data_IF_402743863097
#
_entry.id   IF_402743863097
#
_cell.length_a   1.000
_cell.length_b   1.000
_cell.length_c   1.000
_cell.angle_alpha   90.00
_cell.angle_beta   90.00
_cell.angle_gamma   90.00
#
_symmetry.space_group_name_H-M   'P 1'
#
loop_
_entity.id
_entity.type
_entity.pdbx_description
1 polymer ?
#
# COMPACT_ATOMS: atom_id res chain seq x y z
N UNK A 1 -15.77 8.07 34.97
CA UNK A 1 -17.11 7.92 35.01
C UNK A 1 -17.42 7.39 33.84
N UNK A 2 -18.36 6.18 34.22
CA UNK A 2 -19.52 5.92 32.82
C UNK A 2 -18.17 4.30 32.37
N UNK A 3 -18.83 3.10 33.01
CA UNK A 3 -18.64 1.71 32.60
C UNK A 3 -20.19 1.54 31.60
N UNK A 4 -20.23 0.28 30.78
CA UNK A 4 -21.30 -0.05 30.05
C UNK A 4 -21.38 -0.36 29.04
N UNK A 5 -20.60 -1.00 27.98
CA UNK A 5 -22.06 -2.64 28.15
C UNK A 5 -21.37 -3.64 27.34
N UNK A 6 -21.38 -4.81 27.87
CA UNK A 6 -21.53 -6.42 27.26
C UNK A 6 -22.47 -6.12 26.59
N UNK A 7 -22.05 -7.12 25.09
CA UNK A 7 -23.01 -7.87 24.62
C UNK A 7 -22.92 -9.62 24.39
N UNK A 8 -23.48 -10.31 24.85
CA UNK A 8 -23.76 -11.38 24.74
C UNK A 8 -23.43 -11.87 23.27
N UNK A 9 -22.63 -13.51 23.30
CA UNK A 9 -22.99 -14.45 22.66
C UNK A 9 -23.73 -15.15 22.51
N UNK A 10 -24.89 -15.37 21.41
CA UNK A 10 -25.73 -16.71 20.95
C UNK A 10 -24.94 -17.31 20.24
N UNK A 11 -25.36 -18.76 20.15
CA UNK A 11 -24.88 -19.26 19.36
C UNK A 11 -25.88 -19.85 18.26
N UNK A 12 -25.77 -19.67 17.10
CA UNK A 12 -26.53 -20.27 16.14
C UNK A 12 -26.48 -21.88 15.60
N UNK A 13 -27.87 -22.61 16.61
CA UNK A 13 -27.95 -23.71 16.40
C UNK A 13 -28.31 -24.45 14.78
N UNK A 14 -27.30 -25.32 14.53
CA UNK A 14 -27.53 -25.61 13.37
C UNK A 14 -28.87 -26.31 13.56
N UNK A 15 -29.58 -26.56 12.75
CA UNK A 15 -30.79 -27.44 12.52
C UNK A 15 -30.38 -29.07 12.32
N UNK A 16 -30.23 -30.17 12.77
CA UNK A 16 -30.09 -30.92 11.75
C UNK A 16 -31.57 -31.95 11.33
N UNK A 17 -31.91 -32.38 10.38
CA UNK A 17 -33.09 -33.04 9.74
C UNK A 17 -33.16 -34.77 9.95
N UNK A 18 -33.91 -34.56 10.69
CA UNK A 18 -34.43 -36.11 11.18
C UNK A 18 -34.61 -37.09 10.42
N UNK A 19 -33.98 -37.95 9.79
CA UNK A 19 -34.25 -39.13 9.15
C UNK A 19 -34.27 -40.54 10.31
N UNK A 20 -35.40 -40.78 10.38
CA UNK A 20 -36.00 -41.68 11.22
C UNK A 20 -35.84 -43.56 10.41
N UNK A 21 -35.38 -44.65 10.47
CA UNK A 21 -35.19 -46.17 10.01
C UNK A 21 -34.39 -46.28 10.90
N UNK A 22 -34.45 -47.43 11.52
CA UNK A 22 -35.05 -48.92 12.28
C UNK A 22 -34.07 -50.29 11.94
N UNK A 23 -33.92 -50.58 13.03
CA UNK A 23 -33.38 -51.62 13.74
C UNK A 23 -32.51 -52.84 12.52
N UNK A 24 -31.88 -53.37 13.73
CA UNK A 24 -31.23 -55.15 12.89
C UNK A 24 -29.72 -55.25 13.63
N UNK A 25 -28.95 -56.00 14.84
CA UNK A 25 -28.38 -56.21 15.13
C UNK A 25 -27.02 -57.14 14.30
N UNK A 26 -26.00 -56.90 15.63
CA UNK A 26 -24.68 -57.49 15.44
C UNK A 26 -23.95 -57.89 14.30
N UNK A 27 -22.76 -58.05 14.89
CA UNK A 27 -21.05 -58.77 14.69
C UNK A 27 -20.07 -57.75 14.20
N UNK A 28 -19.47 -57.48 15.48
CA UNK A 28 -17.83 -57.73 15.71
C UNK A 28 -16.86 -57.64 14.26
N UNK A 29 -16.47 -56.96 13.83
CA UNK A 29 -15.25 -56.65 13.01
C UNK A 29 -14.18 -55.51 13.58
N UNK A 30 -13.11 -55.79 14.05
CA UNK A 30 -11.80 -54.80 14.48
C UNK A 30 -11.35 -54.59 13.17
N UNK A 31 -11.20 -53.36 13.03
CA UNK A 31 -10.19 -53.13 11.96
C UNK A 31 -9.54 -51.41 12.68
N UNK A 32 -8.52 -51.34 12.76
CA UNK A 32 -8.06 -50.11 13.01
C UNK A 32 -7.91 -49.20 11.75
N UNK A 33 -8.33 -48.50 11.90
CA UNK A 33 -8.45 -47.10 11.15
C UNK A 33 -7.09 -45.96 11.60
N UNK A 34 -6.40 -45.29 11.33
CA UNK A 34 -5.30 -44.52 11.38
C UNK A 34 -6.14 -43.31 11.15
N UNK A 35 -6.51 -42.34 11.75
CA UNK A 35 -7.12 -40.82 11.51
C UNK A 35 -5.90 -40.12 10.79
N UNK A 36 -5.81 -40.23 9.51
CA UNK A 36 -4.61 -38.79 8.89
C UNK A 36 -5.75 -38.30 8.55
N UNK A 37 -5.71 -36.97 9.09
CA UNK A 37 -6.40 -35.32 9.03
C UNK A 37 -5.57 -35.34 7.52
N UNK A 38 -6.48 -35.26 6.13
CA UNK A 38 -6.11 -34.80 4.82
C UNK A 38 -5.81 -33.40 4.90
N UNK A 39 -4.04 -33.56 5.15
CA UNK A 39 -4.08 -31.86 4.68
C UNK A 39 -3.98 -31.43 3.09
N UNK A 40 -5.18 -30.67 2.98
CA UNK A 40 -5.57 -30.26 1.66
C UNK A 40 -4.57 -29.38 1.29
N UNK A 41 -3.85 -30.32 -0.40
CA UNK A 41 -3.35 -30.02 -0.93
C UNK A 41 -3.30 -29.15 -1.55
N UNK A 42 -2.68 -27.67 -1.73
CA UNK A 42 -3.21 -27.26 -2.76
C UNK A 42 -3.15 -27.08 -3.94
N UNK A 43 -3.72 -26.44 -4.65
CA UNK A 43 -4.58 -27.34 -6.25
C UNK A 43 -3.42 -26.65 -6.88
N UNK A 44 -2.83 -27.86 -7.62
CA UNK A 44 -1.89 -27.15 -8.75
C UNK A 44 -2.10 -26.58 -9.78
N UNK A 45 -1.30 -25.90 -10.37
CA UNK A 45 -1.17 -24.55 -11.56
C UNK A 45 -1.33 -25.33 -12.59
N UNK A 46 -1.16 -26.76 -12.65
CA UNK A 46 -1.81 -27.78 -14.02
C UNK A 46 -3.07 -26.98 -14.88
N UNK A 47 -4.27 -27.18 -14.11
CA UNK A 47 -5.19 -26.62 -14.47
C UNK A 47 -5.79 -25.54 -15.16
N UNK A 48 -5.18 -24.80 -16.09
CA UNK A 48 -5.62 -23.47 -16.63
C UNK A 48 -7.00 -23.31 -16.78
N UNK A 49 -7.18 -24.86 -17.37
CA UNK A 49 -8.61 -24.44 -17.81
C UNK A 49 -10.11 -24.38 -16.73
N UNK A 50 -9.29 -24.99 -15.67
CA UNK A 50 -10.50 -24.94 -14.51
C UNK A 50 -10.43 -22.99 -13.74
N UNK A 51 -9.60 -22.69 -14.07
CA UNK A 51 -9.30 -21.41 -13.92
C UNK A 51 -10.06 -20.22 -14.71
N UNK A 52 -9.44 -20.73 -15.71
CA UNK A 52 -10.55 -20.02 -16.89
C UNK A 52 -11.73 -20.17 -16.54
N UNK A 53 -12.66 -20.87 -16.42
CA UNK A 53 -13.97 -21.40 -16.22
C UNK A 53 -14.24 -20.90 -14.92
N UNK A 54 -13.95 -20.53 -14.06
CA UNK A 54 -13.93 -19.94 -12.67
C UNK A 54 -13.98 -18.68 -12.34
N UNK A 55 -13.06 -18.06 -13.52
CA UNK A 55 -13.17 -16.51 -13.40
C UNK A 55 -14.28 -15.88 -13.78
N UNK A 56 -14.33 -16.51 -15.22
CA UNK A 56 -15.94 -16.73 -16.21
C UNK A 56 -16.94 -16.12 -15.03
N UNK A 57 -17.44 -17.54 -14.48
CA UNK A 57 -18.70 -17.43 -13.51
C UNK A 57 -18.27 -16.58 -12.03
N UNK A 58 -17.34 -16.27 -11.79
CA UNK A 58 -17.65 -15.64 -10.50
C UNK A 58 -16.78 -14.22 -10.35
N UNK A 59 -16.33 -13.82 -11.84
CA UNK A 59 -15.43 -12.41 -11.39
C UNK A 59 -16.27 -11.02 -10.98
N UNK A 60 -15.63 -10.29 -9.91
CA UNK A 60 -16.69 -9.24 -9.58
C UNK A 60 -15.83 -8.17 -10.63
N UNK A 61 -16.88 -7.55 -10.71
CA UNK A 61 -16.61 -6.29 -11.80
C UNK A 61 -15.58 -5.25 -11.33
N UNK A 62 -15.75 -4.75 -9.58
CA UNK A 62 -15.07 -4.07 -9.18
C UNK A 62 -13.48 -4.67 -9.09
N UNK A 63 -13.55 -5.87 -8.26
CA UNK A 63 -11.87 -6.68 -8.25
C UNK A 63 -10.89 -6.53 -9.43
N UNK A 64 -11.46 -6.57 -10.50
CA UNK A 64 -11.26 -6.71 -11.98
C UNK A 64 -10.88 -5.56 -12.56
N UNK A 65 -11.67 -4.26 -12.33
CA UNK A 65 -11.05 -2.48 -12.17
C UNK A 65 -10.12 -2.13 -11.34
N UNK A 66 -10.15 -3.28 -10.15
CA UNK A 66 -8.87 -2.55 -8.84
C UNK A 66 -7.36 -3.31 -9.73
N UNK A 67 -7.88 -4.30 -10.23
CA UNK A 67 -6.18 -5.15 -10.64
C UNK A 67 -6.00 -4.33 -11.99
N UNK A 68 -6.87 -4.31 -12.70
CA UNK A 68 -6.61 -2.96 -14.03
C UNK A 68 -5.85 -2.07 -13.64
N UNK A 69 -6.01 -1.41 -12.69
CA UNK A 69 -6.00 -0.24 -12.81
C UNK A 69 -4.27 -0.03 -12.17
N UNK A 70 -3.84 -1.05 -11.38
CA UNK A 70 -2.52 -1.37 -10.77
C UNK A 70 -1.37 -2.57 -11.48
N UNK A 71 -1.97 -2.94 -12.79
CA UNK A 71 -1.67 -3.82 -13.62
C UNK A 71 -0.99 -2.72 -14.58
N UNK A 72 -1.64 -1.18 -15.18
CA UNK A 72 -1.27 -0.15 -16.11
C UNK A 72 -0.34 0.57 -14.87
N UNK A 73 -0.53 0.89 -13.82
CA UNK A 73 0.47 1.42 -12.82
C UNK A 73 1.69 1.04 -12.74
N UNK A 74 1.47 -0.57 -12.58
CA UNK A 74 3.13 -1.60 -12.53
C UNK A 74 3.59 -1.02 -14.28
N UNK A 75 2.67 -1.79 -15.25
CA UNK A 75 3.80 -1.29 -16.72
C UNK A 75 3.60 -0.18 -16.79
N UNK A 76 3.34 1.17 -16.79
CA UNK A 76 3.92 2.65 -16.41
C UNK A 76 5.25 2.63 -15.82
N UNK A 77 5.35 2.45 -14.39
CA UNK A 77 6.32 2.69 -13.53
C UNK A 77 7.68 1.83 -13.86
N UNK A 78 7.18 0.72 -14.71
CA UNK A 78 8.68 -0.25 -15.27
C UNK A 78 8.83 0.84 -16.62
N UNK A 79 7.84 0.80 -17.46
CA UNK A 79 7.88 1.63 -18.44
C UNK A 79 9.39 3.38 -17.77
N UNK A 80 8.90 3.76 -16.90
CA UNK A 80 9.42 4.86 -16.46
C UNK A 80 10.76 4.72 -15.69
N UNK A 81 11.25 3.22 -15.57
CA UNK A 81 11.91 2.95 -14.73
C UNK A 81 13.47 2.61 -15.68
N UNK A 82 12.94 2.11 -16.91
CA UNK A 82 13.51 2.22 -18.04
C UNK A 82 14.78 3.02 -18.58
N UNK A 83 13.47 4.10 -18.72
CA UNK A 83 13.47 5.04 -19.91
C UNK A 83 13.36 7.07 -19.23
N UNK A 84 13.02 6.88 -18.08
CA UNK A 84 12.71 8.14 -18.12
C UNK A 84 14.30 8.81 -17.52
N UNK A 85 14.82 8.12 -16.21
CA UNK A 85 16.06 9.21 -15.93
C UNK A 85 17.03 9.32 -17.42
N UNK A 86 17.19 8.18 -18.61
CA UNK A 86 18.05 8.17 -19.44
C UNK A 86 17.84 9.69 -19.96
N UNK A 87 16.44 9.55 -20.53
CA UNK A 87 15.74 10.44 -21.71
C UNK A 87 15.21 11.43 -20.99
N UNK A 88 14.98 11.94 -19.87
CA UNK A 88 15.11 13.01 -19.53
C UNK A 88 15.23 13.44 -18.34
N UNK A 89 15.81 13.13 -17.28
CA UNK A 89 16.71 13.52 -16.17
C UNK A 89 18.67 14.12 -16.62
N UNK A 90 19.29 12.86 -17.51
CA UNK A 90 20.04 13.69 -17.91
C UNK A 90 20.15 14.75 -18.48
N UNK A 91 19.25 14.89 -19.84
CA UNK A 91 18.86 15.94 -20.68
C UNK A 91 19.11 17.26 -19.66
N UNK A 92 18.47 17.09 -18.79
CA UNK A 92 17.66 18.64 -17.96
C UNK A 92 19.17 19.36 -17.23
N UNK A 93 19.63 18.42 -16.49
CA UNK A 93 20.73 18.76 -16.03
C UNK A 93 22.21 17.77 -16.10
N UNK A 94 23.23 18.41 -17.41
CA UNK A 94 24.07 17.48 -17.91
C UNK A 94 25.45 17.83 -16.89
N UNK A 95 25.35 18.20 -16.29
CA UNK A 95 26.52 18.91 -15.64
C UNK A 95 26.33 18.71 -14.10
N UNK A 96 25.13 18.61 -13.40
CA UNK A 96 25.28 18.63 -12.26
C UNK A 96 24.46 17.35 -11.75
N UNK A 97 23.97 16.44 -12.77
CA UNK A 97 23.06 14.96 -12.05
C UNK A 97 24.19 14.06 -11.82
N UNK A 98 23.94 13.76 -10.99
CA UNK A 98 24.78 12.41 -10.27
C UNK A 98 24.56 11.33 -10.35
N UNK A 99 25.35 10.32 -10.16
CA UNK A 99 24.66 8.70 -9.94
C UNK A 99 23.88 8.62 -8.78
N UNK A 100 23.99 9.04 -7.96
CA UNK A 100 22.98 9.11 -6.97
C UNK A 100 21.49 9.79 -7.04
N UNK A 101 21.37 10.65 -7.62
CA UNK A 101 19.77 11.20 -8.48
C UNK A 101 19.36 10.20 -9.41
N UNK A 102 20.52 9.22 -10.30
CA UNK A 102 19.87 8.08 -10.41
C UNK A 102 19.49 6.83 -9.97
N UNK A 103 20.19 6.75 -9.05
CA UNK A 103 19.59 5.35 -7.98
C UNK A 103 18.34 6.04 -7.02
N UNK A 104 17.91 7.15 -6.95
CA UNK A 104 17.33 8.06 -5.94
C UNK A 104 15.69 7.22 -6.83
N UNK A 105 15.88 8.33 -7.69
CA UNK A 105 14.47 7.92 -8.85
C UNK A 105 14.52 6.74 -9.19
N UNK A 106 15.18 5.42 -9.52
CA UNK A 106 15.36 4.12 -10.07
C UNK A 106 15.18 3.65 -8.39
N UNK A 107 15.15 3.87 -8.02
CA UNK A 107 14.67 3.32 -6.58
C UNK A 107 12.97 3.61 -5.67
N UNK A 108 12.87 4.42 -6.20
CA UNK A 108 11.50 4.71 -6.10
C UNK A 108 10.46 4.45 -6.91
N UNK A 109 10.71 4.23 -8.38
CA UNK A 109 10.21 3.95 -9.50
C UNK A 109 9.95 2.30 -9.35
N UNK A 110 11.16 1.73 -8.97
CA UNK A 110 10.86 0.02 -8.83
C UNK A 110 10.33 -0.21 -7.85
N UNK A 111 9.99 0.75 -6.42
CA UNK A 111 9.08 0.68 -5.12
C UNK A 111 7.84 0.84 -5.79
N UNK A 112 7.55 1.55 -6.93
CA UNK A 112 6.48 1.88 -7.19
C UNK A 112 5.56 1.00 -7.96
N UNK A 113 6.71 -0.22 -9.07
CA UNK A 113 6.36 -1.05 -9.83
C UNK A 113 6.28 -2.28 -9.06
N UNK A 114 6.94 -2.74 -7.96
CA UNK A 114 6.39 -3.59 -6.76
C UNK A 114 5.39 -3.34 -6.36
N UNK A 115 4.91 -2.42 -5.70
CA UNK A 115 3.30 -1.78 -5.10
C UNK A 115 2.26 -2.11 -5.84
N UNK A 116 2.09 -1.76 -7.21
CA UNK A 116 1.87 -2.00 -7.83
C UNK A 116 1.30 -3.54 -8.84
N UNK A 117 2.37 -4.21 -9.09
CA UNK A 117 2.32 -5.59 -9.23
C UNK A 117 1.93 -6.49 -7.88
N UNK A 118 2.04 -6.41 -6.79
CA UNK A 118 1.71 -6.71 -5.36
C UNK A 118 0.48 -6.77 -5.64
N UNK A 119 0.07 -5.21 -5.56
CA UNK A 119 -1.70 -5.56 -5.23
C UNK A 119 -2.27 -5.91 -6.73
N UNK A 120 -1.91 -5.61 -7.71
CA UNK A 120 -2.35 -6.45 -9.06
C UNK A 120 -2.60 -7.79 -8.70
N UNK A 121 -1.76 -8.60 -8.33
CA UNK A 121 -1.55 -9.97 -7.60
C UNK A 121 -2.39 -10.45 -6.98
N UNK A 122 -2.67 -9.60 -5.53
CA UNK A 122 -3.76 -9.40 -4.87
C UNK A 122 -4.84 -9.23 -4.99
N UNK A 123 -5.50 -8.71 -5.79
CA UNK A 123 -6.46 -8.47 -6.27
C UNK A 123 -7.09 -9.23 -7.21
N UNK A 124 -6.17 -9.53 -8.21
CA UNK A 124 -6.85 -11.13 -9.23
C UNK A 124 -6.54 -12.17 -8.67
N UNK A 125 -6.02 -12.32 -7.68
CA UNK A 125 -6.58 -13.65 -6.40
C UNK A 125 -7.69 -13.93 -6.08
N UNK A 126 -8.01 -12.67 -5.86
CA UNK A 126 -8.81 -12.64 -4.81
C UNK A 126 -10.38 -12.34 -5.85
N UNK A 127 -10.30 -12.02 -7.32
CA UNK A 127 -11.53 -12.03 -8.06
C UNK A 127 -11.34 -13.39 -8.43
N UNK A 128 -10.75 -14.51 -8.26
CA UNK A 128 -11.12 -15.91 -8.58
C UNK A 128 -10.89 -16.87 -7.22
N UNK A 129 -11.23 -15.76 -6.35
CA UNK A 129 -11.59 -16.77 -4.73
C UNK A 129 -10.76 -18.06 -4.59
N UNK A 130 -9.46 -17.74 -4.65
CA UNK A 130 -8.44 -18.64 -3.91
C UNK A 130 -8.21 -18.42 -3.05
N UNK A 131 -9.30 -18.76 -1.94
CA UNK A 131 -9.36 -18.70 -0.22
C UNK A 131 -7.89 -18.88 0.52
N UNK A 132 -7.15 -20.32 -0.50
CA UNK A 132 -6.16 -20.76 0.63
C UNK A 132 -4.45 -20.15 0.23
N UNK A 133 -4.42 -18.70 -0.25
CA UNK A 133 -3.28 -18.05 -0.88
C UNK A 133 -3.79 -16.21 -0.31
N UNK A 134 -5.43 -16.44 -0.13
CA UNK A 134 -5.69 -14.95 -0.08
C UNK A 134 -4.67 -13.89 1.19
N UNK A 135 -4.47 -14.48 2.21
CA UNK A 135 -4.17 -14.11 3.54
C UNK A 135 -2.39 -13.91 3.37
N UNK A 136 -2.23 -14.62 2.50
CA UNK A 136 -0.58 -14.26 2.14
C UNK A 136 -0.76 -13.11 1.52
N UNK A 137 -1.27 -13.02 0.59
CA UNK A 137 -1.43 -12.19 -0.77
C UNK A 137 -1.83 -10.52 0.18
N UNK A 138 -2.55 -10.46 1.11
CA UNK A 138 -3.45 -9.91 1.85
C UNK A 138 -1.73 -8.58 2.57
N UNK A 139 -1.18 -9.94 3.54
CA UNK A 139 0.28 -9.60 3.82
C UNK A 139 0.66 -8.97 3.14
N UNK A 140 1.28 -9.58 1.60
CA UNK A 140 2.13 -9.22 1.34
C UNK A 140 1.82 -7.74 0.31
N UNK A 141 0.38 -7.06 0.56
CA UNK A 141 -0.12 -5.98 0.14
C UNK A 141 0.34 -5.08 1.46
N UNK A 142 -0.09 -5.37 2.16
CA UNK A 142 0.33 -4.76 3.59
C UNK A 142 1.67 -4.41 3.67
N UNK A 143 2.66 -5.50 3.54
CA UNK A 143 4.17 -4.69 3.33
C UNK A 143 4.79 -3.82 2.23
N UNK A 144 3.78 -4.23 1.00
CA UNK A 144 4.06 -3.49 0.12
C UNK A 144 3.84 -1.38 0.19
N UNK A 145 2.44 -1.45 0.82
CA UNK A 145 2.33 -0.52 1.36
C UNK A 145 3.09 0.46 2.17
N UNK A 146 4.36 -0.09 3.18
CA UNK A 146 4.94 0.65 3.92
C UNK A 146 6.08 0.46 3.05
N UNK A 147 6.40 -0.70 2.23
CA UNK A 147 7.44 -0.60 1.39
C UNK A 147 7.88 0.94 0.43
N UNK A 148 6.39 1.15 0.11
CA UNK A 148 5.91 2.30 -0.70
C UNK A 148 6.03 3.55 0.22
N UNK A 149 5.51 3.73 0.92
CA UNK A 149 5.87 4.63 2.69
C UNK A 149 7.15 4.84 2.63
N UNK A 150 8.17 3.55 3.01
CA UNK A 150 9.40 4.15 3.55
C UNK A 150 10.31 4.62 1.95
N UNK A 151 10.05 4.46 1.13
CA UNK A 151 10.69 4.90 -0.41
C UNK A 151 10.86 6.06 -0.44
N UNK A 152 8.83 6.40 -0.49
CA UNK A 152 8.59 7.93 -0.78
C UNK A 152 9.72 8.68 0.41
N UNK A 153 9.39 8.63 1.74
CA UNK A 153 10.23 9.14 2.59
C UNK A 153 11.75 8.89 2.25
N UNK A 154 12.40 8.25 2.26
CA UNK A 154 13.66 8.80 2.14
C UNK A 154 14.43 9.22 0.42
N UNK A 155 13.75 9.02 -0.40
CA UNK A 155 13.73 9.77 -1.60
C UNK A 155 13.59 11.07 -1.18
N UNK A 156 12.91 11.55 -0.75
CA UNK A 156 12.12 12.89 -0.70
C UNK A 156 13.20 13.54 0.01
N UNK A 157 13.65 12.51 1.75
CA UNK A 157 14.63 12.94 2.15
C UNK A 157 15.85 13.55 1.55
N UNK A 158 16.21 13.01 0.50
CA UNK A 158 17.79 13.03 -0.12
C UNK A 158 17.32 14.75 -0.91
N UNK A 159 16.39 14.65 -1.36
CA UNK A 159 16.29 16.51 -1.71
C UNK A 159 16.08 17.62 -0.66
N UNK A 160 15.33 16.96 0.17
CA UNK A 160 15.43 17.81 1.18
C UNK A 160 16.58 18.36 1.94
N UNK A 161 17.47 17.35 2.31
CA UNK A 161 18.39 17.50 3.28
C UNK A 161 20.12 17.16 2.53
N UNK A 162 19.76 17.49 1.10
CA UNK A 162 21.03 17.51 -0.02
C UNK A 162 22.26 17.79 0.61
N UNK A 163 22.26 18.96 1.35
CA UNK A 163 23.40 20.12 1.75
C UNK A 163 23.57 19.11 3.82
N UNK A 164 22.57 18.45 3.69
CA UNK A 164 22.40 17.68 5.39
C UNK A 164 23.15 16.54 5.47
N UNK A 165 24.00 16.20 5.05
CA UNK A 165 23.89 14.23 4.94
C UNK A 165 23.44 13.83 6.05
N UNK A 166 24.02 14.27 7.35
CA UNK A 166 23.78 13.77 8.85
C UNK A 166 22.22 13.76 9.28
N UNK A 167 21.44 14.63 9.02
CA UNK A 167 20.34 14.67 9.13
C UNK A 167 19.52 13.56 8.41
N UNK A 168 20.11 13.69 6.40
CA UNK A 168 19.62 12.50 5.87
C UNK A 168 19.70 10.94 6.51
N UNK A 169 21.03 10.84 6.63
CA UNK A 169 21.29 9.57 7.49
C UNK A 169 20.53 9.00 8.34
N UNK A 170 20.40 10.34 9.57
CA UNK A 170 19.76 9.76 11.04
C UNK A 170 18.07 9.28 10.53
N UNK A 171 17.78 10.43 9.51
CA UNK A 171 16.49 10.13 9.38
C UNK A 171 15.71 9.13 8.67
N UNK A 172 16.76 8.33 7.21
CA UNK A 172 16.72 7.28 6.66
C UNK A 172 16.84 5.81 7.17
N UNK A 173 17.76 6.28 8.45
CA UNK A 173 18.16 5.08 9.46
C UNK A 173 16.11 4.74 10.44
N UNK A 174 16.17 6.03 10.93
CA UNK A 174 14.68 6.14 11.39
C UNK A 174 13.16 5.64 10.68
N UNK A 175 13.64 5.61 9.35
CA UNK A 175 12.80 5.27 8.70
C UNK A 175 12.54 3.44 8.12
N UNK A 176 13.73 3.38 8.08
CA UNK A 176 14.48 1.74 8.11
C UNK A 176 14.15 1.09 9.47
N UNK A 177 13.92 1.73 10.45
CA UNK A 177 13.71 1.10 11.97
C UNK A 177 12.15 0.47 11.78
N UNK A 178 11.44 2.30 11.47
CA UNK A 178 9.91 2.21 11.84
C UNK A 178 9.37 1.22 10.79
N UNK A 179 9.88 1.13 9.73
CA UNK A 179 9.41 0.13 8.30
C UNK A 179 9.84 -1.51 9.25
N UNK A 180 11.01 -2.00 9.81
CA UNK A 180 11.11 -2.98 9.94
C UNK A 180 9.67 -3.52 11.43
N UNK A 181 9.49 -2.47 12.31
CA UNK A 181 8.76 -2.93 13.78
C UNK A 181 7.15 -2.53 12.42
N UNK A 182 6.70 -2.35 11.91
CA UNK A 182 5.49 -2.18 11.41
C UNK A 182 5.07 -3.43 10.49
N UNK A 183 6.75 -4.13 9.56
CA UNK A 183 6.60 -5.47 9.27
C UNK A 183 6.26 -6.26 10.36
N UNK A 184 7.16 -6.63 11.11
CA UNK A 184 6.88 -7.25 12.02
C UNK A 184 4.95 -7.31 12.64
N UNK A 185 4.82 -5.98 12.98
CA UNK A 185 3.24 -6.29 13.26
C UNK A 185 2.32 -6.93 12.17
N UNK A 186 2.49 -6.58 10.68
CA UNK A 186 2.01 -7.03 9.93
C UNK A 186 2.01 -8.56 9.58
N UNK A 187 3.02 -9.21 10.57
CA UNK A 187 3.17 -10.48 10.05
C UNK A 187 2.33 -11.47 11.04
N UNK A 188 1.87 -10.13 11.95
CA UNK A 188 1.23 -11.11 13.27
C UNK A 188 -0.17 -11.19 12.64
N UNK A 189 -0.59 -11.99 12.95
CA UNK A 189 -2.31 -12.48 12.89
C UNK A 189 -3.14 -11.27 12.71
N UNK A 190 -3.26 -10.86 14.28
CA UNK A 190 -3.79 -9.72 14.72
C UNK A 190 -4.13 -8.36 13.96
N UNK A 191 -3.20 -7.79 12.90
CA UNK A 191 -3.54 -6.98 12.08
C UNK A 191 -4.29 -7.56 11.44
N UNK A 192 -4.35 -8.63 10.48
CA UNK A 192 -5.29 -9.21 9.75
C UNK A 192 -6.39 -9.62 9.82
N UNK A 193 -6.76 -9.73 10.97
CA UNK A 193 -8.02 -10.32 11.83
C UNK A 193 -8.92 -9.23 12.45
N UNK A 194 -8.22 -7.99 12.09
CA UNK A 194 -8.67 -6.21 12.91
C UNK A 194 -9.69 -5.83 11.65
N UNK A 195 -10.24 -5.25 12.18
CA UNK A 195 -11.38 -4.74 11.63
C UNK A 195 -10.72 -3.19 10.41
N UNK A 196 -11.65 -3.16 9.61
CA UNK A 196 -11.02 -2.02 8.56
C UNK A 196 -10.42 -0.94 9.05
N UNK A 197 -11.40 -0.46 9.95
CA UNK A 197 -10.53 0.76 10.66
C UNK A 197 -9.20 0.63 11.81
N UNK A 198 -9.05 -0.61 12.12
CA UNK A 198 -7.99 -0.41 12.77
C UNK A 198 -6.76 -0.41 12.01
N UNK A 199 -6.70 -1.22 11.18
CA UNK A 199 -6.02 -1.01 9.92
C UNK A 199 -5.96 -0.13 9.22
N UNK A 200 -6.51 1.09 9.10
CA UNK A 200 -6.25 2.17 8.61
C UNK A 200 -5.90 2.91 9.58
N UNK A 201 -6.34 2.63 10.81
CA UNK A 201 -5.58 3.90 11.85
C UNK A 201 -4.24 3.38 12.08
N UNK A 202 -3.67 2.17 11.65
CA UNK A 202 -2.29 1.19 12.01
C UNK A 202 -1.42 2.05 11.25
N UNK A 203 -1.81 2.10 9.47
CA UNK A 203 -1.61 2.83 8.86
C UNK A 203 -1.04 4.32 8.24
N UNK A 204 -2.21 4.62 8.92
CA UNK A 204 -2.30 6.60 9.51
C UNK A 204 -1.11 6.86 10.18
N UNK A 205 -0.48 6.23 11.39
CA UNK A 205 -0.34 6.21 12.31
C UNK A 205 1.21 6.07 11.97
N UNK A 206 1.81 5.37 11.44
CA UNK A 206 2.84 4.92 10.79
C UNK A 206 3.29 6.02 9.26
N UNK A 207 2.99 6.46 8.83
CA UNK A 207 2.62 7.54 8.22
C UNK A 207 2.62 8.86 8.68
N UNK A 208 2.16 9.08 9.52
CA UNK A 208 2.43 10.26 10.35
C UNK A 208 3.02 10.81 10.99
N UNK A 209 3.97 9.44 11.35
CA UNK A 209 5.14 9.77 12.57
C UNK A 209 6.63 9.57 11.20
N UNK A 210 6.59 9.10 10.73
CA UNK A 210 7.34 8.70 8.97
C UNK A 210 7.33 10.65 8.14
N UNK A 211 6.44 11.07 7.93
CA UNK A 211 6.26 12.18 7.55
C UNK A 211 6.88 13.52 8.11
N UNK A 212 6.25 13.74 9.57
CA UNK A 212 6.16 14.35 10.83
C UNK A 212 7.58 14.73 11.34
N UNK A 213 7.90 13.89 11.64
CA UNK A 213 9.44 13.70 12.44
C UNK A 213 10.66 14.87 11.40
N UNK A 214 11.12 14.34 10.30
CA UNK A 214 11.63 15.21 9.70
C UNK A 214 11.27 16.31 8.76
N UNK A 215 10.07 16.52 8.58
CA UNK A 215 9.36 17.87 8.36
C UNK A 215 9.52 18.78 9.46
N UNK A 216 9.09 18.74 10.87
CA UNK A 216 9.13 19.45 11.92
C UNK A 216 11.01 19.45 12.27
N UNK A 217 11.88 18.75 11.60
CA UNK A 217 13.23 19.09 11.87
C UNK A 217 13.65 19.77 10.97
N UNK A 218 13.03 19.73 9.81
CA UNK A 218 13.45 20.86 8.40
C UNK A 218 12.98 21.76 9.03
N UNK A 219 11.77 22.48 9.60
CA UNK A 219 11.20 23.68 9.87
C UNK A 219 12.34 24.46 10.77
N UNK A 220 12.83 23.61 11.41
CA UNK A 220 13.58 23.95 13.18
C UNK A 220 15.00 24.04 12.01
N UNK A 221 15.66 23.35 11.39
CA UNK A 221 16.83 23.74 11.08
C UNK A 221 17.02 24.39 9.97
N UNK A 222 16.09 24.76 9.11
CA UNK A 222 15.97 25.84 7.84
C UNK A 222 15.54 27.52 8.46
N UNK A 223 14.90 27.64 9.49
CA UNK A 223 14.55 28.97 10.12
C UNK A 223 13.03 28.83 9.43
N UNK A 224 12.28 28.11 9.46
CA UNK A 224 10.93 28.36 9.09
C UNK A 224 10.61 27.92 7.77
N UNK A 225 8.90 27.87 7.64
CA UNK A 225 8.57 27.59 6.35
C UNK A 225 8.69 28.27 5.09
N UNK A 226 8.96 29.21 4.82
CA UNK A 226 9.50 29.77 3.93
C UNK A 226 10.80 29.59 3.18
N UNK A 227 12.02 29.20 4.12
CA UNK A 227 13.14 29.22 3.27
C UNK A 227 12.75 27.33 2.74
N UNK A 228 11.99 26.62 3.74
CA UNK A 228 11.48 25.24 3.31
C UNK A 228 10.95 25.38 2.06
N UNK A 229 10.33 25.97 1.44
CA UNK A 229 9.71 26.25 0.03
C UNK A 229 11.12 26.02 -0.94
N UNK A 230 11.66 26.87 -0.78
CA UNK A 230 13.07 26.79 -1.76
C UNK A 230 13.85 25.04 -1.89
N UNK A 231 13.60 24.72 -1.11
CA UNK A 231 14.13 23.35 -0.68
C UNK A 231 13.02 21.64 -1.66
N UNK A 232 11.69 22.32 -1.32
CA UNK A 232 10.56 21.31 -1.43
C UNK A 232 9.69 22.20 -1.98
N UNK A 233 9.12 21.39 -3.11
CA UNK A 233 7.80 21.82 -2.90
C UNK A 233 6.15 21.38 -1.78
N UNK A 234 6.60 22.46 -0.96
CA UNK A 234 5.27 21.93 0.22
C UNK A 234 4.24 22.12 -0.40
N UNK A 235 3.73 22.87 -1.15
CA UNK A 235 2.25 22.63 -1.86
C UNK A 235 1.99 21.41 -2.24
N UNK A 236 3.04 20.60 -2.92
CA UNK A 236 2.34 19.46 -3.73
C UNK A 236 2.88 18.41 -2.87
N UNK A 237 3.43 18.23 -2.11
CA UNK A 237 3.63 17.52 -0.40
C UNK A 237 2.05 17.32 0.01
N UNK A 238 1.40 19.08 0.70
CA UNK A 238 0.56 19.16 1.37
C UNK A 238 -0.95 18.64 0.63
N UNK A 239 -0.60 18.76 -0.91
CA UNK A 239 -1.75 18.06 -1.53
C UNK A 239 -1.89 16.64 -1.66
N UNK A 240 -0.83 15.98 -1.50
CA UNK A 240 -0.58 14.33 -1.26
C UNK A 240 -0.89 14.12 -0.37
N UNK A 241 -1.12 14.74 0.53
CA UNK A 241 -1.24 14.29 2.34
C UNK A 241 -2.71 14.36 2.58
N UNK A 242 -3.80 15.92 1.99
CA UNK A 242 -5.09 15.97 1.79
C UNK A 242 -5.55 14.44 0.75
N UNK A 243 -5.11 14.35 0.20
CA UNK A 243 -5.42 13.23 -1.08
C UNK A 243 -5.42 12.08 -0.14
N UNK A 244 -4.25 11.30 0.52
CA UNK A 244 -3.96 10.30 1.50
C UNK A 244 -5.30 10.22 2.53
N UNK A 245 -5.38 10.94 3.45
CA UNK A 245 -6.03 11.37 4.42
C UNK A 245 -7.48 11.22 3.72
N UNK A 246 -7.97 11.55 2.55
CA UNK A 246 -9.18 11.63 1.82
C UNK A 246 -9.79 9.85 1.84
N UNK A 247 -8.73 9.85 1.03
CA UNK A 247 -8.77 8.62 0.69
C UNK A 247 -9.23 7.16 1.45
N UNK A 248 -7.89 7.71 2.89
CA UNK A 248 -8.33 6.74 4.23
C UNK A 248 -9.94 6.72 4.49
N UNK A 249 -10.53 7.89 4.97
CA UNK A 249 -11.91 8.52 4.95
C UNK A 249 -12.81 7.85 4.13
N UNK A 250 -12.18 7.78 2.94
CA UNK A 250 -13.69 7.12 2.11
C UNK A 250 -13.43 5.55 2.31
N UNK A 251 -12.12 4.89 2.38
CA UNK A 251 -11.93 3.38 2.51
C UNK A 251 -12.80 3.09 4.15
N UNK A 252 -12.54 3.85 5.45
CA UNK A 252 -13.29 3.68 6.79
C UNK A 252 -14.83 3.77 6.64
N UNK A 253 -14.64 5.20 6.07
CA UNK A 253 -16.35 5.54 5.95
C UNK A 253 -17.39 4.80 5.61
N UNK A 254 -16.98 3.82 4.18
CA UNK A 254 -17.45 3.09 3.26
C UNK A 254 -18.16 4.09 2.15
N UNK A 255 -18.05 5.53 2.00
CA UNK A 255 -18.67 5.99 1.16
C UNK A 255 -18.20 6.10 -0.39
N UNK A 256 -19.12 6.37 -1.04
CA UNK A 256 -20.39 6.88 -0.71
C UNK A 256 -21.22 5.78 -0.72
N UNK A 257 -21.17 4.14 -0.63
CA UNK A 257 -22.05 3.30 -0.31
C UNK A 257 -22.47 3.02 0.66
N UNK A 258 -22.34 3.71 1.78
CA UNK A 258 -22.52 3.80 3.09
C UNK A 258 -24.39 5.14 3.06
N UNK A 259 -24.00 5.68 1.92
CA UNK A 259 -25.06 6.62 2.31
C UNK A 259 -26.56 5.84 1.42
N UNK A 260 -26.48 5.24 0.25
CA UNK A 260 -27.02 4.26 -0.41
C UNK A 260 -27.48 3.22 0.30
N UNK A 261 -26.83 2.96 1.33
CA UNK A 261 -27.60 1.65 1.96
C UNK A 261 -28.78 1.32 2.78
N UNK A 262 -29.42 2.18 2.13
CA UNK A 262 -31.13 2.24 2.88
C UNK A 262 -31.70 1.57 1.96
N UNK A 263 -31.63 1.25 0.42
CA UNK A 263 -32.33 0.38 -0.43
C UNK A 263 -31.37 -0.47 -1.49
N UNK A 264 -31.13 -1.45 -1.22
CA UNK A 264 -30.77 -2.64 -1.97
C UNK A 264 -30.05 -4.04 -1.62
N UNK A 265 -30.66 -5.59 -1.16
CA UNK A 265 -29.84 -6.48 -0.91
C UNK A 265 -28.69 -7.13 -1.82
N UNK A 266 -28.68 -6.10 -2.97
CA UNK A 266 -28.41 -6.59 -4.39
C UNK A 266 -27.18 -6.34 -5.22
N UNK A 267 -26.32 -5.45 -4.58
CA UNK A 267 -25.49 -4.72 -5.47
C UNK A 267 -23.95 -4.88 -5.00
N UNK A 268 -23.00 -6.07 -5.42
CA UNK A 268 -21.89 -6.31 -5.09
C UNK A 268 -20.96 -5.20 -5.71
N UNK A 269 -21.55 -3.99 -5.55
CA UNK A 269 -20.42 -3.04 -6.03
C UNK A 269 -19.39 -2.05 -4.76
N UNK A 270 -18.22 -2.28 -4.54
CA UNK A 270 -18.01 -1.98 -3.20
C UNK A 270 -16.77 -0.73 -3.99
N UNK A 271 -18.18 0.69 -3.78
CA UNK A 271 -17.40 1.98 -4.41
C UNK A 271 -15.97 2.49 -3.82
N UNK A 272 -15.98 2.04 -2.46
CA UNK A 272 -15.27 2.83 -1.99
C UNK A 272 -13.67 2.31 -1.62
N UNK A 273 -14.01 1.32 -1.86
CA UNK A 273 -12.33 0.02 -2.28
C UNK A 273 -11.94 0.66 -3.52
N UNK A 274 -12.77 0.58 -4.84
CA UNK A 274 -12.34 0.95 -5.95
C UNK A 274 -11.66 2.21 -5.76
N UNK A 275 -12.27 3.38 -5.08
CA UNK A 275 -11.86 4.82 -4.99
C UNK A 275 -10.70 4.57 -4.07
N UNK A 276 -10.57 4.06 -3.12
CA UNK A 276 -9.22 4.11 -2.54
C UNK A 276 -8.55 3.80 -3.21
N UNK A 277 -8.56 2.62 -3.88
CA UNK A 277 -6.87 2.17 -4.44
C UNK A 277 -6.73 3.01 -6.12
N UNK A 278 -7.91 3.95 -6.59
CA UNK A 278 -7.14 4.65 -7.40
C UNK A 278 -6.72 6.00 -7.39
N UNK A 279 -7.42 6.62 -5.59
CA UNK A 279 -6.52 7.68 -5.02
C UNK A 279 -5.27 6.89 -4.46
N UNK A 280 -5.22 6.44 -3.73
CA UNK A 280 -3.54 5.52 -3.55
C UNK A 280 -2.42 5.22 -4.93
N UNK A 281 -3.01 4.62 -5.41
CA UNK A 281 -2.27 4.39 -7.21
C UNK A 281 -1.89 5.99 -7.69
N UNK A 282 -2.83 6.95 -7.64
CA UNK A 282 -2.17 8.01 -8.00
C UNK A 282 -1.66 8.83 -7.69
N UNK A 283 -1.85 9.04 -6.42
CA UNK A 283 -0.48 9.27 -5.41
C UNK A 283 0.69 9.06 -5.48
N UNK A 284 1.06 7.56 -5.69
CA UNK A 284 2.56 7.48 -6.13
C UNK A 284 3.21 8.14 -7.11
N UNK A 285 2.08 8.17 -8.33
CA UNK A 285 2.78 8.93 -9.65
C UNK A 285 2.49 10.47 -9.01
N UNK A 286 1.63 10.88 -8.33
CA UNK A 286 1.77 12.17 -7.91
C UNK A 286 3.02 12.53 -6.70
N UNK A 287 3.78 11.35 -6.24
CA UNK A 287 4.97 11.53 -5.41
C UNK A 287 6.05 11.53 -6.38
N UNK A 288 5.87 10.97 -7.17
CA UNK A 288 7.14 11.18 -8.47
C UNK A 288 7.15 12.63 -9.24
N UNK A 289 5.85 13.49 -9.62
CA UNK A 289 6.34 14.70 -9.69
C UNK A 289 6.92 15.35 -8.47
N UNK A 290 6.48 15.26 -7.29
CA UNK A 290 7.30 15.94 -6.31
C UNK A 290 8.56 15.40 -6.64
N UNK A 291 9.23 14.53 -6.38
CA UNK A 291 10.34 14.14 -7.01
C UNK A 291 11.11 14.67 -7.99
N UNK A 292 10.56 14.67 -8.84
CA UNK A 292 11.14 15.65 -10.01
C UNK A 292 11.08 17.35 -9.47
N UNK A 293 10.07 17.68 -9.12
CA UNK A 293 10.12 18.88 -8.69
C UNK A 293 11.39 19.68 -8.02
N UNK A 294 11.27 18.39 -6.72
CA UNK A 294 12.86 18.94 -5.81
C UNK A 294 14.05 18.75 -6.34
N UNK A 295 13.86 17.73 -7.32
CA UNK A 295 15.63 17.41 -8.13
C UNK A 295 15.89 18.95 -8.87
N UNK A 296 14.61 19.40 -9.86
CA UNK A 296 14.67 20.70 -10.72
C UNK A 296 15.13 21.80 -9.59
N UNK A 297 14.47 21.72 -8.24
CA UNK A 297 14.65 22.73 -6.96
C UNK A 297 16.14 22.83 -6.92
N UNK A 298 16.79 21.47 -6.54
CA UNK A 298 18.14 21.09 -5.68
C UNK A 298 19.03 21.51 -7.05
N UNK A 299 19.03 20.92 -8.43
CA UNK A 299 19.54 21.50 -9.23
C UNK A 299 19.75 22.95 -9.99
N UNK A 300 18.47 23.26 -9.83
CA UNK A 300 18.69 25.06 -10.35
C UNK A 300 19.44 25.92 -9.44
N UNK A 301 19.28 25.52 -8.18
CA UNK A 301 19.65 26.21 -6.46
C UNK A 301 21.74 26.04 -6.99
N UNK A 302 22.21 24.64 -7.42
CA UNK A 302 23.77 24.37 -7.70
C UNK A 302 23.99 24.70 -8.99
N UNK A 303 23.40 25.22 -10.09
CA UNK A 303 23.74 26.07 -11.21
C UNK A 303 24.21 27.06 -11.08
N UNK A 304 23.39 28.09 -10.18
CA UNK A 304 23.46 29.59 -10.42
C UNK A 304 25.13 30.01 -10.52
N UNK A 305 25.55 30.47 -11.11
CA UNK A 305 26.93 31.13 -11.33
C UNK A 305 27.29 32.11 -10.13
N UNK A 306 28.39 31.79 -9.46
CA UNK A 306 28.98 32.22 -8.55
C UNK A 306 29.06 34.00 -8.78
N UNK A 307 28.09 34.65 -9.06
CA UNK A 307 27.98 36.17 -8.85
C UNK A 307 28.42 36.59 -7.32
N UNK A 308 29.82 36.57 -7.84
CA UNK A 308 30.87 37.31 -6.98
C UNK A 308 30.29 38.38 -6.26
N UNK A 309 29.68 37.89 -5.22
CA UNK A 309 28.74 38.50 -3.92
C UNK A 309 29.79 39.35 -2.74
N UNK A 310 30.58 40.92 -3.18
CA UNK A 310 30.91 41.61 -2.67
C UNK A 310 29.96 42.10 -1.50
N UNK A 311 29.98 41.08 -0.33
CA UNK A 311 29.80 41.74 0.69
C UNK A 311 30.89 42.65 1.51
N UNK A 312 30.70 43.94 1.60
CA UNK A 312 31.11 45.15 2.18
C UNK A 312 30.68 45.24 3.88
#
# INVERSE_FOLDING_TARGET
>A
MASLTTVEQSPVKCKANTEKSSNGTDESKSNADAGTKEIKKGFPFHDLAKWQKQYRNKSSRTESLVALIYLLGSVASFCLLIFFTDFYLIPLFPTTTTMTDYIVFNFYLLNVFVFCMVHFIYHFIKNISLQQQLEHWQRFSYLANINLLLSSQITILYYLFYDYVFFFKIFTLLMIFIGLVAYFFILTDKLISSKRFNKTVFFISVSVVCCSLPLLTAIITFDGLENLKDRIKLKAITWELVALVTASVIYVTRFPESLFRRNKKEEGWNHSEYLFHLVISGTAFYHFFILIQSYILMHSSLNQPELINFKS
#
